data_IF_053870474703
#
_entry.id   IF_053870474703
#
_cell.length_a   1.000
_cell.length_b   1.000
_cell.length_c   1.000
_cell.angle_alpha   90.00
_cell.angle_beta   90.00
_cell.angle_gamma   90.00
#
_symmetry.space_group_name_H-M   'P 1'
#
loop_
_entity.id
_entity.type
_entity.pdbx_description
1 polymer ?
#
# COMPACT_ATOMS: atom_id res chain seq x y z
N UNK A 1 8.77 11.91 -16.50
CA UNK A 1 8.14 11.24 -15.43
C UNK A 1 9.59 11.16 -14.06
N UNK A 2 8.62 11.60 -13.16
CA UNK A 2 9.55 11.30 -11.79
C UNK A 2 9.92 9.78 -11.41
N UNK A 3 10.32 9.38 -10.59
CA UNK A 3 10.43 8.01 -9.69
C UNK A 3 9.38 7.65 -9.31
N UNK A 4 8.80 8.57 -8.56
CA UNK A 4 7.44 8.30 -8.36
C UNK A 4 5.92 7.90 -8.80
N UNK A 5 5.88 8.62 -10.50
CA UNK A 5 4.87 8.99 -11.24
C UNK A 5 5.17 7.54 -11.64
N UNK A 6 6.39 6.86 -12.12
CA UNK A 6 6.22 5.52 -12.97
C UNK A 6 6.18 4.44 -11.80
N UNK A 7 6.61 4.57 -10.73
CA UNK A 7 5.65 3.71 -9.67
C UNK A 7 4.32 3.47 -9.42
N UNK A 8 3.89 4.97 -9.23
CA UNK A 8 1.78 5.71 -9.07
C UNK A 8 1.89 4.64 -10.38
N UNK A 9 2.25 4.74 -11.28
CA UNK A 9 1.01 4.33 -13.08
C UNK A 9 1.60 2.83 -12.58
N UNK A 10 2.90 2.12 -12.43
CA UNK A 10 2.57 0.80 -12.11
C UNK A 10 1.68 0.14 -11.67
N UNK A 11 1.20 0.92 -9.92
CA UNK A 11 0.62 0.25 -9.24
C UNK A 11 -0.87 -0.16 -9.89
N UNK A 12 -1.51 1.78 -10.43
CA UNK A 12 -2.48 1.43 -11.39
C UNK A 12 -2.93 0.77 -11.91
N UNK A 13 -1.30 0.14 -13.08
CA UNK A 13 -1.42 -0.77 -14.02
C UNK A 13 -1.90 -2.33 -13.27
N UNK A 14 -2.34 -2.69 -12.18
CA UNK A 14 -2.32 -4.01 -11.43
C UNK A 14 -1.13 -5.03 -11.55
N UNK A 15 -0.53 -5.01 -11.63
CA UNK A 15 0.65 -6.12 -11.83
C UNK A 15 0.56 -7.47 -10.71
N UNK A 16 0.83 -8.35 -11.53
CA UNK A 16 0.37 -9.95 -10.70
C UNK A 16 1.77 -9.71 -9.84
N UNK A 17 2.79 -9.39 -10.49
CA UNK A 17 4.42 -9.46 -9.65
C UNK A 17 4.63 -8.13 -8.45
N UNK A 18 3.28 -7.25 -9.02
CA UNK A 18 3.62 -6.53 -7.58
C UNK A 18 3.95 -6.46 -5.80
N UNK A 19 5.16 -6.02 -5.43
CA UNK A 19 5.28 -5.97 -4.43
C UNK A 19 5.59 -5.04 -3.08
N UNK A 20 5.19 -6.17 -2.11
CA UNK A 20 4.82 -5.42 -0.81
C UNK A 20 5.70 -3.95 -0.87
N UNK A 21 6.87 -4.48 -1.14
CA UNK A 21 8.03 -2.98 -0.63
C UNK A 21 7.49 -2.08 -2.02
N UNK A 22 6.99 -2.32 -3.52
CA UNK A 22 6.86 -1.26 -4.15
C UNK A 22 5.50 -0.74 -3.61
N UNK A 23 4.58 -1.11 -2.94
CA UNK A 23 3.65 -0.82 -2.34
C UNK A 23 3.93 0.36 -1.11
N UNK A 24 4.46 -0.37 -0.53
CA UNK A 24 5.43 0.63 0.92
C UNK A 24 5.68 2.16 0.39
N UNK A 25 6.78 1.54 -0.81
CA UNK A 25 7.62 2.61 -1.23
C UNK A 25 6.14 4.10 -1.90
N UNK A 26 5.32 3.88 -2.64
CA UNK A 26 4.61 4.62 -3.00
C UNK A 26 3.66 5.15 -2.00
N UNK A 27 3.03 4.71 -0.93
CA UNK A 27 2.38 5.29 0.15
C UNK A 27 3.27 6.47 1.00
N UNK A 28 4.51 5.66 1.59
CA UNK A 28 5.46 6.45 2.09
C UNK A 28 5.24 7.55 1.51
N UNK A 29 5.61 7.88 0.05
CA UNK A 29 5.70 8.79 -1.00
C UNK A 29 4.38 10.07 -0.73
N UNK A 30 3.09 9.25 -0.48
CA UNK A 30 1.86 9.81 -0.20
C UNK A 30 1.72 10.32 1.38
N UNK A 31 2.64 10.01 2.33
CA UNK A 31 2.54 10.63 3.32
C UNK A 31 1.90 9.59 4.48
N UNK A 32 1.93 8.31 4.12
CA UNK A 32 1.76 7.17 5.07
C UNK A 32 2.61 6.50 5.65
N UNK A 33 2.30 6.08 6.87
CA UNK A 33 3.87 5.59 8.24
C UNK A 33 3.03 4.20 7.73
N UNK A 34 3.98 3.45 7.49
CA UNK A 34 3.57 1.79 8.32
C UNK A 34 3.58 1.20 9.68
N UNK A 35 2.44 0.97 10.04
CA UNK A 35 1.91 0.85 11.63
C UNK A 35 1.79 -1.07 12.18
N UNK A 36 2.67 -1.67 12.38
CA UNK A 36 2.24 -3.35 13.34
C UNK A 36 1.35 -2.81 14.40
N UNK A 37 0.28 -4.03 13.95
CA UNK A 37 -0.63 -3.97 15.05
C UNK A 37 0.19 -4.62 16.61
N UNK A 38 0.90 -4.45 17.27
CA UNK A 38 1.78 -5.20 17.82
C UNK A 38 2.11 -6.68 18.07
N UNK A 39 3.06 -7.43 18.91
CA UNK A 39 3.50 -8.48 19.00
C UNK A 39 3.28 -9.86 17.91
N UNK A 40 1.49 -9.76 18.36
CA UNK A 40 0.77 -10.76 18.55
C UNK A 40 -0.13 -10.30 17.06
N UNK A 41 -0.02 -9.31 16.18
CA UNK A 41 -0.86 -9.21 15.23
C UNK A 41 -0.14 -10.15 13.62
N UNK A 42 0.57 -11.00 13.82
CA UNK A 42 1.00 -11.83 12.68
C UNK A 42 1.62 -10.60 11.40
N UNK A 43 0.95 -11.74 10.50
CA UNK A 43 1.29 -10.49 9.20
C UNK A 43 0.21 -9.42 8.82
N UNK A 44 -0.44 -8.83 9.88
CA UNK A 44 -1.43 -7.71 9.47
C UNK A 44 -0.56 -6.72 9.63
N UNK A 45 -0.85 -5.30 8.67
CA UNK A 45 0.05 -4.17 8.77
C UNK A 45 -1.19 -3.15 8.33
N UNK A 46 -1.07 -2.15 9.04
CA UNK A 46 -1.93 -0.72 8.43
C UNK A 46 -0.69 0.27 8.24
N UNK A 47 -1.21 1.00 7.24
CA UNK A 47 -0.22 2.51 6.79
C UNK A 47 -1.45 3.45 7.41
N UNK A 48 -0.84 4.62 8.15
CA UNK A 48 -2.00 5.92 8.63
C UNK A 48 -1.11 6.74 7.49
N UNK A 49 -2.44 7.58 7.14
CA UNK A 49 -1.66 8.76 6.31
C UNK A 49 -1.95 10.15 7.88
N UNK A 50 -0.54 10.28 8.34
CA UNK A 50 -0.68 11.04 9.79
C UNK A 50 -1.49 12.71 9.53
N UNK A 51 -1.50 13.09 8.66
CA UNK A 51 -2.32 14.49 8.40
C UNK A 51 -4.02 13.92 8.50
N UNK A 52 -4.04 13.26 7.19
CA UNK A 52 -5.96 12.75 6.98
C UNK A 52 -6.41 12.09 7.84
N UNK A 53 -5.60 11.35 9.11
CA UNK A 53 -5.60 10.21 9.91
C UNK A 53 -6.18 8.67 9.54
N UNK A 54 -6.08 8.69 7.53
CA UNK A 54 -6.97 8.07 7.03
C UNK A 54 -5.94 6.41 7.33
N UNK A 55 -6.50 5.12 7.25
CA UNK A 55 -5.81 4.11 8.02
C UNK A 55 -6.17 2.96 6.46
N UNK A 56 -5.11 2.52 5.70
CA UNK A 56 -5.38 1.22 4.97
C UNK A 56 -4.83 0.02 5.58
N UNK A 57 -5.85 -0.86 5.81
CA UNK A 57 -4.97 -1.86 6.27
C UNK A 57 -4.78 -3.05 5.48
N UNK A 58 -3.85 -3.91 5.47
CA UNK A 58 -3.49 -5.32 4.75
C UNK A 58 -2.86 -6.24 5.05
N UNK A 59 -2.63 -7.45 4.38
CA UNK A 59 -1.45 -8.48 4.85
C UNK A 59 -0.62 -8.39 4.53
N UNK A 60 0.49 -8.52 5.25
CA UNK A 60 1.70 -8.83 4.44
C UNK A 60 1.75 -9.95 3.68
N UNK A 61 2.11 -10.29 2.24
CA UNK A 61 2.50 -11.62 1.86
C UNK A 61 3.23 -12.74 2.72
N UNK A 62 3.36 -13.66 2.55
CA UNK A 62 3.85 -15.20 3.63
C UNK A 62 3.73 -16.71 3.08
N UNK A 63 4.67 -17.03 2.55
CA UNK A 63 5.79 -16.65 2.13
C UNK A 63 5.95 -15.82 0.72
N UNK A 64 6.49 -14.99 0.71
CA UNK A 64 6.98 -14.35 -0.62
C UNK A 64 6.55 -12.89 -0.48
N UNK A 65 6.44 -12.11 -1.38
CA UNK A 65 6.95 -10.40 -1.39
C UNK A 65 5.56 -9.76 -2.07
N UNK A 66 4.80 -10.72 -2.86
CA UNK A 66 4.08 -10.58 -4.13
C UNK A 66 2.62 -9.94 -3.82
N UNK A 67 2.08 -9.33 -3.37
CA UNK A 67 0.84 -8.50 -3.00
C UNK A 67 -0.23 -9.77 -4.08
N UNK A 68 -1.28 -10.16 -3.57
CA UNK A 68 -2.50 -10.77 -4.34
C UNK A 68 -3.20 -9.32 -4.79
N UNK A 69 -3.78 -9.76 -6.19
CA UNK A 69 -4.47 -8.64 -7.25
C UNK A 69 -5.30 -8.11 -6.44
N UNK A 70 -6.23 -8.85 -5.56
CA UNK A 70 -7.32 -7.97 -4.88
C UNK A 70 -6.88 -7.08 -3.29
N UNK A 71 -5.30 -7.27 -3.10
CA UNK A 71 -4.92 -5.57 -2.45
C UNK A 71 -4.31 -4.86 -3.13
N UNK A 72 -4.35 -4.74 -4.89
CA UNK A 72 -3.54 -3.59 -4.70
C UNK A 72 -5.02 -2.87 -5.39
N UNK A 73 -6.06 -3.83 -5.84
CA UNK A 73 -7.44 -3.54 -5.60
C UNK A 73 -8.07 -2.23 -4.89
N UNK A 74 -8.26 -3.29 -3.58
CA UNK A 74 -8.45 -2.35 -2.36
C UNK A 74 -7.89 -0.99 -2.43
N UNK A 75 -6.55 -1.34 -1.97
CA UNK A 75 -5.68 -0.17 -2.30
C UNK A 75 -5.74 1.00 -3.19
N UNK A 76 -5.74 0.83 -4.42
CA UNK A 76 -6.43 2.08 -5.54
C UNK A 76 -7.74 2.88 -4.82
N UNK A 77 -8.53 1.76 -4.94
CA UNK A 77 -9.84 1.76 -4.27
C UNK A 77 -10.13 3.30 -3.17
N UNK A 78 -9.06 2.52 -1.88
CA UNK A 78 -9.16 3.54 -0.46
C UNK A 78 -8.36 4.88 -0.66
N UNK A 79 -7.38 4.94 -1.85
CA UNK A 79 -6.93 6.48 -2.41
C UNK A 79 -7.32 6.77 -3.33
N UNK A 80 -8.20 6.72 -4.00
CA UNK A 80 -9.89 7.36 -5.24
C UNK A 80 -10.65 7.40 -4.26
N UNK A 81 -11.26 6.84 -3.48
CA UNK A 81 -12.25 7.39 -2.48
C UNK A 81 -11.59 8.43 -1.21
N UNK A 82 -10.00 8.47 -1.35
CA UNK A 82 -9.99 9.75 -0.97
C UNK A 82 -9.35 11.02 -1.42
N UNK A 83 -9.51 10.95 -2.55
CA UNK A 83 -8.95 11.48 -3.79
C UNK A 83 -7.43 11.93 -3.72
N UNK A 84 -6.52 11.19 -3.60
CA UNK A 84 -5.07 11.45 -3.17
C UNK A 84 -4.77 10.72 -4.58
N UNK A 85 -4.92 10.14 -5.41
CA UNK A 85 -4.99 9.48 -6.82
C UNK A 85 -5.78 9.39 -7.86
#
# INVERSE_FOLDING_TARGET
MSKFEKSLRRLKSKPKDFTYGELRNILTGLGYTEVNQGKTSGSRVGFINEETKHLIRLHKPHPGNILKAYQIELVLDELMKKGII
#
